data_IF_780947371473
#
_entry.id   IF_780947371473
#
_cell.length_a   1.000
_cell.length_b   1.000
_cell.length_c   1.000
_cell.angle_alpha   90.00
_cell.angle_beta   90.00
_cell.angle_gamma   90.00
#
_symmetry.space_group_name_H-M   'P 1'
#
loop_
_entity.id
_entity.type
_entity.pdbx_description
1 polymer ?
#
# COMPACT_ATOMS: atom_id res chain seq x y z
N UNK A 1 40.33 -64.70 -7.15
CA UNK A 1 40.50 -63.51 -6.88
C UNK A 1 39.84 -62.52 -7.68
N UNK A 2 38.56 -61.94 -7.56
CA UNK A 2 37.86 -60.97 -7.80
C UNK A 2 37.94 -59.69 -6.68
N UNK A 3 38.67 -58.98 -7.30
CA UNK A 3 38.61 -57.14 -6.31
C UNK A 3 37.28 -57.01 -6.31
N UNK A 4 36.62 -56.03 -5.15
CA UNK A 4 35.62 -55.74 -5.17
C UNK A 4 36.36 -53.88 -4.93
N UNK A 5 35.61 -53.16 -6.13
CA UNK A 5 35.97 -51.61 -5.94
C UNK A 5 35.05 -50.99 -4.74
N UNK A 6 35.22 -50.42 -4.11
CA UNK A 6 34.90 -49.49 -3.20
C UNK A 6 34.67 -48.33 -4.10
N UNK A 7 32.84 -48.12 -3.89
CA UNK A 7 32.22 -47.06 -4.45
C UNK A 7 32.45 -45.95 -3.42
N UNK A 8 33.19 -45.22 -3.62
CA UNK A 8 32.85 -43.76 -3.06
C UNK A 8 31.03 -42.84 -2.78
N UNK A 9 31.12 -42.67 -1.73
CA UNK A 9 29.40 -42.41 -1.56
C UNK A 9 29.47 -40.53 -1.12
N UNK A 10 29.40 -40.18 -2.40
CA UNK A 10 29.22 -38.90 -2.10
C UNK A 10 28.43 -38.28 -1.64
N UNK A 11 28.17 -36.93 -0.36
CA UNK A 11 27.38 -36.40 0.61
C UNK A 11 27.55 -35.37 -0.17
N UNK A 12 26.04 -35.35 -0.74
CA UNK A 12 25.03 -33.62 -0.57
C UNK A 12 25.21 -33.36 0.18
N UNK A 13 25.49 -32.28 0.83
CA UNK A 13 25.49 -31.34 1.55
C UNK A 13 24.28 -30.23 0.94
N UNK A 14 23.18 -30.75 1.39
CA UNK A 14 22.02 -29.81 1.07
C UNK A 14 21.96 -28.48 1.66
N UNK A 15 22.82 -27.64 1.19
CA UNK A 15 22.70 -26.08 1.30
C UNK A 15 21.31 -25.74 1.79
N UNK A 16 20.89 -25.48 2.68
CA UNK A 16 19.52 -24.50 2.94
C UNK A 16 19.58 -23.55 2.73
N UNK A 17 18.49 -22.95 1.08
CA UNK A 17 18.50 -21.05 1.92
C UNK A 17 18.97 -20.12 2.41
N UNK A 18 20.23 -19.76 1.91
CA UNK A 18 20.45 -18.57 2.70
C UNK A 18 19.37 -17.78 3.62
N UNK A 19 19.42 -17.41 4.88
CA UNK A 19 18.32 -16.41 5.61
C UNK A 19 18.97 -15.01 4.56
N UNK A 20 17.62 -14.73 3.78
CA UNK A 20 17.94 -13.26 3.72
C UNK A 20 18.50 -12.49 4.47
N UNK A 21 19.40 -12.10 4.39
CA UNK A 21 19.94 -10.58 4.84
C UNK A 21 18.77 -9.58 5.18
N UNK A 22 18.64 -9.19 6.88
CA UNK A 22 18.15 -7.86 7.01
C UNK A 22 18.91 -6.88 6.34
N UNK A 23 17.85 -6.48 5.94
CA UNK A 23 18.41 -4.43 5.37
C UNK A 23 17.79 -3.79 5.98
N UNK A 24 18.57 -2.52 6.20
CA UNK A 24 18.16 -1.34 7.09
C UNK A 24 17.53 -0.40 5.97
N UNK A 25 16.88 0.56 5.86
CA UNK A 25 16.11 1.06 4.83
C UNK A 25 15.59 2.00 5.99
N UNK A 26 16.65 4.05 5.34
CA UNK A 26 15.67 4.86 6.38
C UNK A 26 14.66 5.25 6.49
N UNK A 27 13.95 5.48 7.02
CA UNK A 27 12.51 6.01 6.90
C UNK A 27 12.73 7.32 6.63
N UNK A 28 13.59 8.33 6.17
CA UNK A 28 13.60 9.64 5.16
C UNK A 28 14.00 9.27 3.85
N UNK A 29 14.33 8.29 3.73
CA UNK A 29 14.76 7.81 2.18
C UNK A 29 13.78 8.13 0.96
N UNK A 30 13.69 8.83 0.22
CA UNK A 30 12.86 9.44 -0.39
C UNK A 30 12.11 8.36 -1.35
N UNK A 31 12.69 6.63 -1.69
CA UNK A 31 11.70 5.84 -1.80
C UNK A 31 11.01 5.29 -1.13
N UNK A 32 10.85 5.70 0.72
CA UNK A 32 9.90 5.33 1.25
C UNK A 32 8.58 6.44 1.22
N UNK A 33 7.71 6.08 0.69
CA UNK A 33 6.38 6.68 0.91
C UNK A 33 5.61 6.13 2.26
N UNK A 34 5.68 6.97 3.25
CA UNK A 34 5.02 6.56 4.40
C UNK A 34 3.68 7.12 4.96
N UNK A 35 3.11 7.96 4.18
CA UNK A 35 1.42 7.99 3.92
C UNK A 35 0.94 6.44 3.35
N UNK A 36 1.21 5.26 2.52
CA UNK A 36 0.97 3.85 2.56
C UNK A 36 1.05 3.52 3.50
N UNK A 37 1.95 3.64 4.59
CA UNK A 37 2.39 2.69 5.66
C UNK A 37 1.12 3.59 6.96
N UNK A 38 1.01 4.15 6.82
CA UNK A 38 -0.36 4.77 7.63
C UNK A 38 -1.06 3.67 8.18
N UNK A 39 -1.29 3.25 10.08
CA UNK A 39 -2.20 2.28 10.02
C UNK A 39 -1.48 0.61 10.14
N UNK A 40 -0.64 0.99 8.88
CA UNK A 40 0.36 -0.67 8.72
C UNK A 40 1.64 -0.95 10.04
N UNK A 41 1.82 -2.35 10.18
CA UNK A 41 2.90 -2.60 11.21
C UNK A 41 4.26 -2.69 10.49
N UNK A 42 5.45 -2.01 10.97
CA UNK A 42 6.81 -1.87 10.90
C UNK A 42 7.46 -2.49 11.87
N UNK A 43 8.80 -3.38 11.13
CA UNK A 43 10.36 -3.52 11.67
C UNK A 43 10.82 -2.72 12.04
N UNK A 44 11.09 -1.79 13.06
CA UNK A 44 12.29 -0.60 13.01
C UNK A 44 13.53 -0.70 14.05
N UNK A 45 14.10 0.06 13.25
CA UNK A 45 15.25 0.04 14.41
C UNK A 45 15.77 1.76 14.52
N UNK A 46 16.00 1.87 15.58
CA UNK A 46 16.50 3.80 16.15
C UNK A 46 18.52 3.52 16.06
N UNK A 47 18.41 4.89 15.81
CA UNK A 47 19.97 4.68 16.07
C UNK A 47 20.39 4.64 17.05
N UNK A 48 21.59 3.92 17.25
CA UNK A 48 22.37 3.83 18.73
C UNK A 48 22.55 4.55 19.80
N UNK A 49 22.76 6.25 19.19
CA UNK A 49 22.68 7.35 19.92
C UNK A 49 20.94 7.96 20.14
N UNK A 50 20.70 8.05 19.46
CA UNK A 50 18.98 8.34 19.80
C UNK A 50 18.14 7.59 20.16
N UNK A 51 18.30 5.99 20.25
CA UNK A 51 17.84 5.27 21.26
C UNK A 51 18.56 5.22 22.95
N UNK A 52 19.72 5.25 22.94
CA UNK A 52 20.49 5.77 24.06
C UNK A 52 20.24 7.05 24.59
N UNK A 53 19.94 7.96 24.37
CA UNK A 53 20.00 9.15 24.42
C UNK A 53 18.35 9.52 25.60
N UNK A 54 17.19 8.35 24.48
CA UNK A 54 16.04 8.43 24.99
C UNK A 54 15.47 7.25 25.79
N UNK A 55 16.68 6.38 26.30
CA UNK A 55 16.27 4.92 26.73
C UNK A 55 15.42 4.04 26.07
N UNK A 56 15.45 4.29 24.74
CA UNK A 56 14.34 3.57 23.72
C UNK A 56 15.41 1.76 23.88
N UNK A 57 14.29 1.27 23.35
CA UNK A 57 14.98 -0.40 22.53
C UNK A 57 15.32 0.60 21.26
N UNK A 58 16.48 -0.51 21.16
CA UNK A 58 17.23 -0.07 19.63
C UNK A 58 16.25 -0.85 18.73
N UNK A 59 15.59 -1.79 18.71
CA UNK A 59 14.50 -2.48 17.96
C UNK A 59 13.08 -2.62 18.17
N UNK A 60 12.34 -2.24 17.90
CA UNK A 60 10.77 -2.72 17.63
C UNK A 60 10.59 -3.79 16.72
N UNK A 61 9.60 -4.94 17.20
CA UNK A 61 9.02 -5.47 16.05
C UNK A 61 7.36 -5.04 16.33
N UNK A 62 7.15 -4.90 14.97
CA UNK A 62 5.81 -4.70 14.90
C UNK A 62 5.19 -3.39 15.54
N UNK A 63 5.82 -2.23 15.65
CA UNK A 63 5.66 -0.77 15.75
C UNK A 63 4.72 -0.31 14.67
N UNK A 64 3.12 0.32 14.69
CA UNK A 64 2.14 0.33 14.16
C UNK A 64 2.90 1.80 13.73
N UNK A 65 2.50 2.45 12.48
CA UNK A 65 3.06 3.65 12.12
C UNK A 65 1.31 4.23 12.10
N UNK A 66 1.31 5.29 13.11
CA UNK A 66 -0.05 6.11 13.41
C UNK A 66 -0.07 7.47 12.83
N UNK A 67 1.09 8.11 12.25
CA UNK A 67 1.09 9.29 11.38
C UNK A 67 2.39 9.47 10.82
N UNK A 68 2.53 10.34 9.83
CA UNK A 68 3.69 10.92 9.14
C UNK A 68 3.84 12.27 9.15
N UNK A 69 3.55 13.20 10.12
CA UNK A 69 4.24 14.55 9.94
C UNK A 69 5.64 14.46 9.07
N UNK A 70 5.67 15.71 8.91
CA UNK A 70 6.86 16.21 8.06
C UNK A 70 7.95 16.19 8.56
N UNK A 71 9.32 15.33 8.38
CA UNK A 71 10.28 15.05 8.87
C UNK A 71 10.37 13.77 10.21
N UNK A 72 9.30 13.60 10.51
CA UNK A 72 8.69 12.75 11.51
C UNK A 72 8.28 11.60 11.11
N UNK A 73 8.00 10.55 12.07
CA UNK A 73 7.47 8.98 11.73
C UNK A 73 6.70 9.51 13.59
N UNK A 74 5.72 8.85 13.94
CA UNK A 74 4.81 8.64 14.99
C UNK A 74 4.27 6.86 15.04
N UNK A 75 4.84 6.62 16.05
CA UNK A 75 4.96 4.84 16.09
C UNK A 75 3.79 4.61 17.52
N UNK A 76 2.94 3.22 17.09
CA UNK A 76 2.58 3.00 18.70
C UNK A 76 2.78 1.82 18.33
N UNK A 77 3.48 1.37 19.54
CA UNK A 77 3.96 0.06 20.03
C UNK A 77 3.27 -0.75 20.81
N UNK A 78 2.23 -0.68 21.38
CA UNK A 78 1.66 -1.30 22.07
C UNK A 78 2.25 -1.52 23.70
N UNK A 79 1.96 -2.64 24.22
CA UNK A 79 2.78 -2.80 25.51
C UNK A 79 4.34 -2.99 25.24
N UNK A 80 4.93 -3.07 24.28
CA UNK A 80 6.79 -3.05 24.13
C UNK A 80 6.70 -1.66 23.76
N UNK A 81 6.30 -0.80 24.05
CA UNK A 81 6.29 0.79 23.92
C UNK A 81 7.26 1.76 24.89
N UNK A 82 7.60 2.47 24.70
CA UNK A 82 8.31 3.49 25.80
C UNK A 82 7.71 3.66 26.71
N UNK A 83 8.17 3.50 28.11
CA UNK A 83 6.97 4.07 29.47
C UNK A 83 6.88 5.71 28.94
N UNK A 84 5.20 5.92 29.01
CA UNK A 84 5.05 7.38 29.35
C UNK A 84 5.42 8.13 30.09
N UNK A 85 5.58 7.45 30.90
CA UNK A 85 5.61 8.22 32.72
C UNK A 85 7.56 8.38 32.82
N UNK A 86 8.28 7.82 32.05
CA UNK A 86 9.84 8.06 31.61
C UNK A 86 9.61 9.78 31.33
N UNK A 87 10.35 10.32 31.92
CA UNK A 87 10.97 12.17 32.01
C UNK A 87 11.52 12.21 30.90
N UNK A 88 12.14 11.15 29.93
CA UNK A 88 13.18 10.81 28.78
C UNK A 88 12.37 11.14 27.64
N UNK A 89 11.03 10.31 27.54
CA UNK A 89 10.11 10.32 26.70
C UNK A 89 9.28 11.39 26.80
N UNK A 90 9.43 12.71 27.19
CA UNK A 90 8.43 12.98 27.73
C UNK A 90 7.77 14.68 26.64
N UNK A 91 9.24 14.70 25.53
CA UNK A 91 9.38 15.28 24.30
C UNK A 91 8.72 14.34 23.03
N UNK A 92 8.47 13.28 23.65
CA UNK A 92 8.26 12.71 22.05
C UNK A 92 6.64 11.82 22.00
N UNK A 93 6.32 11.51 23.57
CA UNK A 93 5.21 11.01 23.78
C UNK A 93 3.95 11.77 23.21
N UNK A 94 3.26 11.48 23.17
CA UNK A 94 1.51 12.10 22.31
C UNK A 94 0.59 11.57 23.50
N UNK A 95 -0.45 12.39 23.70
CA UNK A 95 -1.68 12.17 24.76
C UNK A 95 -2.37 10.44 24.23
N UNK A 96 -2.39 10.17 23.24
CA UNK A 96 -3.25 8.97 22.84
C UNK A 96 -2.11 7.80 22.87
N UNK A 97 -0.92 7.76 23.78
CA UNK A 97 0.08 7.23 23.92
C UNK A 97 1.16 6.42 22.73
N UNK A 98 0.93 7.43 21.56
CA UNK A 98 1.81 7.16 20.24
C UNK A 98 3.10 8.08 20.45
N UNK A 99 4.38 7.90 19.98
CA UNK A 99 5.51 8.83 20.32
C UNK A 99 6.07 9.40 18.73
N UNK A 100 6.37 10.25 19.13
CA UNK A 100 6.76 10.77 17.34
C UNK A 100 8.36 11.06 17.85
N UNK A 101 9.00 10.73 16.51
CA UNK A 101 10.64 10.26 16.43
C UNK A 101 11.02 11.57 14.83
N UNK A 102 12.35 12.06 14.74
CA UNK A 102 12.76 12.69 13.60
C UNK A 102 12.87 10.96 12.73
N UNK A 103 12.46 11.05 11.42
CA UNK A 103 12.60 10.09 10.52
C UNK A 103 13.92 9.89 9.90
N UNK A 104 15.09 10.27 10.30
CA UNK A 104 16.56 10.29 9.97
C UNK A 104 17.05 9.84 11.25
N UNK A 105 16.36 9.77 12.40
CA UNK A 105 16.28 8.55 13.97
C UNK A 105 16.16 6.98 13.56
N UNK A 106 15.51 6.94 12.11
CA UNK A 106 14.72 5.67 12.72
C UNK A 106 14.80 4.70 10.72
N UNK A 107 15.35 3.36 10.77
CA UNK A 107 15.36 2.52 9.77
C UNK A 107 13.94 1.28 10.08
N UNK A 108 13.67 0.83 8.82
CA UNK A 108 12.72 0.13 8.29
C UNK A 108 13.85 -1.17 8.70
N UNK A 109 13.32 -2.68 9.19
CA UNK A 109 14.12 -3.58 8.94
C UNK A 109 13.35 -4.58 8.05
N UNK A 110 14.03 -4.53 6.98
CA UNK A 110 13.36 -5.27 5.77
C UNK A 110 13.86 -6.69 5.24
N UNK A 111 13.26 -7.73 5.28
CA UNK A 111 13.40 -8.98 5.26
C UNK A 111 13.60 -9.85 3.66
N UNK A 112 12.64 -9.17 3.14
CA UNK A 112 12.00 -9.56 2.01
C UNK A 112 13.13 -9.18 1.46
N UNK A 113 13.22 -10.44 0.44
CA UNK A 113 14.43 -10.13 -1.32
C UNK A 113 13.86 -9.10 -1.93
N UNK A 114 14.31 -8.42 -2.30
CA UNK A 114 13.57 -7.59 -3.91
C UNK A 114 13.97 -8.42 -4.94
N UNK A 115 12.90 -8.05 -6.04
CA UNK A 115 12.77 -8.40 -7.20
C UNK A 115 13.81 -7.80 -8.16
N UNK A 116 14.28 -8.47 -9.30
CA UNK A 116 14.80 -7.75 -10.32
C UNK A 116 13.73 -6.68 -11.11
N UNK A 117 13.87 -5.79 -11.45
CA UNK A 117 13.49 -4.86 -12.19
C UNK A 117 12.15 -4.42 -11.15
N UNK A 118 11.86 -4.38 -10.01
CA UNK A 118 10.82 -4.26 -9.57
C UNK A 118 11.48 -2.85 -8.76
N UNK A 119 10.57 -1.87 -8.52
CA UNK A 119 11.04 -0.97 -7.24
C UNK A 119 11.12 -1.47 -5.89
N UNK A 120 11.82 -1.21 -4.82
CA UNK A 120 12.00 -1.19 -3.70
C UNK A 120 10.88 -1.66 -2.89
N UNK A 121 10.90 -3.33 -2.16
CA UNK A 121 9.83 -3.79 -1.55
C UNK A 121 9.22 -2.78 0.07
N UNK A 122 8.19 -2.60 -0.01
CA UNK A 122 7.43 -1.53 0.91
C UNK A 122 7.90 -1.98 1.97
N UNK A 123 8.40 -0.84 3.04
CA UNK A 123 8.94 -1.40 4.35
C UNK A 123 7.87 -1.61 5.75
N UNK A 124 6.51 -1.80 5.18
CA UNK A 124 5.63 -2.18 5.84
C UNK A 124 4.77 -3.19 5.81
N UNK A 125 4.01 -3.98 6.53
CA UNK A 125 2.88 -5.06 6.18
C UNK A 125 1.62 -4.60 6.94
N UNK A 126 0.46 -4.93 6.19
CA UNK A 126 -0.88 -5.10 7.16
C UNK A 126 -0.67 -5.77 8.21
N UNK A 127 -0.01 -6.68 8.16
CA UNK A 127 0.22 -7.63 9.68
C UNK A 127 1.49 -8.56 9.24
N UNK A 128 2.28 -7.90 10.58
CA UNK A 128 3.55 -8.76 10.89
C UNK A 128 3.64 -10.23 10.83
N UNK A 129 4.42 -11.44 10.75
CA UNK A 129 4.30 -12.92 10.50
C UNK A 129 3.15 -13.39 10.12
N UNK A 130 1.65 -12.11 9.43
CA UNK A 130 0.21 -12.96 8.13
C UNK A 130 0.70 -12.90 7.16
N UNK A 131 1.34 -11.70 6.76
CA UNK A 131 1.63 -11.27 5.29
C UNK A 131 2.77 -11.02 4.60
N UNK A 132 3.08 -11.07 3.65
CA UNK A 132 4.16 -10.89 2.78
C UNK A 132 4.08 -10.23 1.77
N UNK A 133 4.77 -9.59 1.07
CA UNK A 133 5.03 -8.88 -0.05
C UNK A 133 5.32 -9.50 -1.13
N UNK A 134 4.66 -9.38 -2.66
CA UNK A 134 4.79 -10.10 -3.61
C UNK A 134 4.60 -9.25 -4.45
N UNK A 135 5.74 -9.50 -5.52
CA UNK A 135 6.07 -8.69 -6.84
C UNK A 135 4.84 -9.18 -7.75
N UNK A 136 3.96 -8.65 -8.53
CA UNK A 136 2.63 -9.54 -9.62
C UNK A 136 3.65 -8.00 -10.66
N UNK A 137 2.48 -8.82 -11.72
CA UNK A 137 2.62 -8.06 -13.02
C UNK A 137 1.60 -8.41 -14.02
N UNK A 138 1.15 -7.74 -15.04
CA UNK A 138 0.04 -7.97 -16.09
C UNK A 138 -0.30 -6.53 -16.45
N UNK A 139 -0.92 -6.87 -17.61
CA UNK A 139 -1.63 -6.12 -18.48
C UNK A 139 -0.28 -4.48 -18.73
N UNK A 140 0.69 -4.82 -18.67
CA UNK A 140 1.83 -4.13 -18.89
C UNK A 140 1.82 -3.23 -17.85
N UNK A 141 1.69 -4.00 -16.41
CA UNK A 141 1.84 -2.71 -15.33
C UNK A 141 2.04 -3.85 -14.24
N UNK A 142 2.95 -3.35 -13.28
CA UNK A 142 3.51 -4.26 -11.88
C UNK A 142 3.37 -3.59 -10.67
N UNK A 143 3.22 -4.49 -9.62
CA UNK A 143 2.84 -3.89 -8.11
C UNK A 143 2.95 -4.87 -6.97
N UNK A 144 3.87 -3.76 -5.88
CA UNK A 144 3.56 -4.99 -4.86
C UNK A 144 2.31 -5.02 -4.12
N UNK A 145 2.28 -6.17 -4.18
CA UNK A 145 0.89 -7.18 -3.57
C UNK A 145 1.14 -7.95 -2.30
N UNK A 146 0.28 -7.95 -0.96
CA UNK A 146 0.07 -8.53 -0.16
C UNK A 146 -0.59 -9.75 -0.73
N UNK A 147 0.45 -11.19 0.04
CA UNK A 147 -0.14 -12.30 -0.13
C UNK A 147 -0.11 -12.68 1.75
N UNK A 148 -1.31 -12.72 2.51
CA UNK A 148 -1.78 -12.44 4.05
C UNK A 148 -2.15 -14.24 4.21
N UNK A 149 -1.79 -14.70 4.96
CA UNK A 149 -2.65 -15.87 6.25
C UNK A 149 -2.76 -15.24 7.46
N UNK A 150 -4.60 -14.76 7.22
CA UNK A 150 -4.62 -14.22 8.84
C UNK A 150 -5.57 -15.89 9.48
N UNK A 151 -5.14 -15.94 10.75
CA UNK A 151 -5.50 -17.13 11.24
C UNK A 151 -5.86 -18.21 10.08
N UNK A 152 -7.18 -18.41 9.69
CA UNK A 152 -7.26 -19.63 8.89
C UNK A 152 -7.50 -18.76 7.14
N UNK A 153 -7.30 -17.82 7.15
CA UNK A 153 -8.26 -17.17 5.50
C UNK A 153 -7.15 -16.18 5.17
N UNK A 154 -6.98 -16.70 3.88
CA UNK A 154 -5.84 -16.70 2.70
C UNK A 154 -6.81 -15.13 2.33
N UNK A 155 -5.91 -14.43 2.01
CA UNK A 155 -5.88 -12.87 1.30
C UNK A 155 -4.86 -13.33 0.40
N UNK A 156 -5.25 -12.43 -0.93
CA UNK A 156 -4.37 -12.36 -2.12
C UNK A 156 -4.80 -11.77 -2.83
N UNK A 157 -3.80 -10.57 -3.39
CA UNK A 157 -4.05 -9.78 -4.73
C UNK A 157 -3.26 -10.76 -6.16
N UNK A 158 -3.81 -10.67 -7.13
CA UNK A 158 -3.60 -11.44 -8.25
C UNK A 158 -4.00 -10.53 -9.76
N UNK A 159 -3.31 -10.83 -10.96
CA UNK A 159 -3.89 -10.02 -11.91
C UNK A 159 -4.64 -11.43 -12.60
N UNK A 160 -5.94 -10.63 -12.96
CA UNK A 160 -7.03 -11.41 -13.74
C UNK A 160 -6.80 -11.14 -14.90
N UNK A 161 -5.93 -12.02 -15.38
CA UNK A 161 -6.06 -11.98 -17.29
C UNK A 161 -7.45 -12.08 -18.41
N UNK A 162 -8.32 -12.53 -17.85
CA UNK A 162 -9.58 -12.28 -17.81
C UNK A 162 -10.11 -10.95 -18.54
N UNK A 163 -10.05 -10.01 -17.00
CA UNK A 163 -10.72 -9.01 -16.69
C UNK A 163 -9.59 -7.56 -16.77
N UNK A 164 -8.93 -8.28 -17.35
CA UNK A 164 -7.85 -6.94 -17.28
C UNK A 164 -7.52 -5.98 -15.78
N UNK A 165 -7.54 -6.53 -14.70
CA UNK A 165 -7.03 -5.95 -13.54
C UNK A 165 -6.04 -6.79 -12.34
N UNK A 166 -6.12 -6.02 -11.29
CA UNK A 166 -5.68 -7.17 -10.31
C UNK A 166 -7.08 -7.17 -9.20
N UNK A 167 -7.26 -8.47 -9.22
CA UNK A 167 -8.47 -8.33 -8.08
C UNK A 167 -7.68 -9.33 -6.86
N UNK A 168 -8.05 -8.60 -6.01
CA UNK A 168 -8.29 -9.01 -4.42
C UNK A 168 -9.35 -10.64 -4.06
N UNK A 169 -8.57 -11.56 -3.73
CA UNK A 169 -9.75 -13.02 -2.73
C UNK A 169 -9.05 -13.10 -1.48
N UNK A 170 -10.30 -13.59 -1.43
CA UNK A 170 -10.76 -14.39 -0.36
C UNK A 170 -10.95 -15.95 0.05
N UNK A 171 -9.69 -16.36 0.32
CA UNK A 171 -10.54 -18.05 0.58
C UNK A 171 -10.67 -18.69 -0.53
N UNK A 172 -11.08 -18.15 -1.68
CA UNK A 172 -11.71 -18.66 -2.84
C UNK A 172 -12.45 -17.55 -3.61
N UNK A 173 -13.09 -17.30 -3.09
CA UNK A 173 -14.36 -16.10 -3.41
C UNK A 173 -13.92 -15.62 -4.79
N UNK A 174 -15.45 -14.62 -4.90
CA UNK A 174 -15.74 -13.91 -5.97
C UNK A 174 -14.38 -13.11 -6.10
N UNK A 175 -13.70 -12.76 -6.88
CA UNK A 175 -12.93 -11.86 -6.70
C UNK A 175 -13.29 -10.33 -7.04
N UNK A 176 -12.50 -9.58 -6.07
CA UNK A 176 -12.70 -7.72 -5.97
C UNK A 176 -11.60 -6.87 -6.51
N UNK A 177 -12.20 -6.44 -8.32
CA UNK A 177 -11.04 -5.76 -8.47
C UNK A 177 -10.48 -4.65 -7.32
N UNK A 178 -9.38 -4.57 -7.36
CA UNK A 178 -8.32 -3.43 -6.42
C UNK A 178 -7.65 -2.84 -7.72
N UNK A 179 -7.05 -3.19 -8.93
CA UNK A 179 -6.24 -2.04 -9.56
C UNK A 179 -6.55 -2.27 -10.64
N UNK A 180 -7.29 -1.11 -11.26
CA UNK A 180 -7.84 -1.29 -12.77
C UNK A 180 -6.99 -0.17 -13.35
N UNK A 181 -5.79 -0.80 -14.31
CA UNK A 181 -5.11 -0.07 -15.65
C UNK A 181 -5.99 0.22 -16.71
N UNK A 182 -6.40 1.84 -16.88
CA UNK A 182 -7.10 2.19 -18.14
C UNK A 182 -6.09 2.62 -19.03
N UNK A 183 -6.25 2.98 -20.39
CA UNK A 183 -5.47 3.75 -21.34
C UNK A 183 -6.29 4.63 -22.03
N UNK A 184 -5.45 5.85 -22.27
CA UNK A 184 -6.25 7.18 -23.07
C UNK A 184 -5.58 7.01 -24.20
N UNK A 185 -6.15 6.46 -25.37
CA UNK A 185 -6.00 6.65 -26.68
C UNK A 185 -5.16 7.74 -27.28
N UNK A 186 -3.91 7.36 -27.99
CA UNK A 186 -3.35 8.39 -29.15
C UNK A 186 -4.45 9.72 -29.31
N UNK A 187 -3.69 10.90 -28.77
CA UNK A 187 -4.60 11.92 -28.95
C UNK A 187 -6.36 11.84 -28.16
N UNK A 188 -6.13 11.00 -27.19
CA UNK A 188 -7.65 11.09 -26.48
C UNK A 188 -7.30 12.43 -24.85
N UNK A 189 -8.13 12.38 -24.13
CA UNK A 189 -7.90 12.90 -22.73
C UNK A 189 -8.63 11.99 -21.89
N UNK A 190 -8.82 12.51 -20.41
CA UNK A 190 -9.23 12.60 -19.08
C UNK A 190 -10.79 12.19 -19.66
N UNK A 191 -11.57 13.07 -20.34
CA UNK A 191 -12.72 13.48 -20.81
C UNK A 191 -13.23 12.19 -21.62
N UNK A 192 -12.12 12.14 -22.81
CA UNK A 192 -12.49 10.49 -23.73
C UNK A 192 -12.41 9.18 -22.90
N UNK A 193 -12.04 9.34 -21.92
CA UNK A 193 -11.84 8.22 -20.86
C UNK A 193 -13.20 8.31 -20.18
N UNK A 194 -13.31 9.02 -19.44
CA UNK A 194 -14.85 9.03 -19.02
C UNK A 194 -15.84 8.51 -19.81
N UNK A 195 -15.78 9.40 -21.27
CA UNK A 195 -17.21 8.74 -21.93
C UNK A 195 -17.13 7.37 -22.18
N UNK A 196 -15.94 6.68 -22.44
CA UNK A 196 -16.07 5.64 -22.58
C UNK A 196 -16.54 4.46 -21.30
N UNK A 197 -15.58 5.20 -20.23
CA UNK A 197 -16.38 4.60 -18.97
C UNK A 197 -17.53 4.31 -18.63
N UNK A 198 -18.52 5.29 -19.06
CA UNK A 198 -19.85 5.75 -18.97
C UNK A 198 -20.28 4.32 -19.66
N UNK A 199 -19.83 4.98 -21.25
CA UNK A 199 -20.52 3.41 -22.49
C UNK A 199 -20.23 1.97 -21.40
N UNK A 200 -19.21 2.23 -20.88
CA UNK A 200 -19.25 0.26 -20.01
C UNK A 200 -19.84 -0.54 -18.95
N UNK A 201 -20.59 1.07 -18.00
CA UNK A 201 -21.17 1.36 -17.14
C UNK A 201 -20.32 1.10 -15.76
N UNK A 202 -18.87 1.22 -15.82
CA UNK A 202 -18.15 1.86 -14.84
C UNK A 202 -18.30 2.68 -13.76
N UNK A 203 -18.93 4.00 -14.87
CA UNK A 203 -19.36 5.44 -14.15
C UNK A 203 -20.77 5.26 -14.73
N UNK A 204 -21.82 6.35 -13.84
CA UNK A 204 -23.29 6.86 -14.46
C UNK A 204 -22.99 7.36 -15.59
N UNK A 205 -23.55 7.43 -16.64
CA UNK A 205 -24.49 8.28 -17.90
C UNK A 205 -24.85 9.21 -17.77
N UNK A 206 -24.54 10.24 -17.07
CA UNK A 206 -24.31 11.85 -16.64
C UNK A 206 -23.81 12.68 -16.70
N UNK A 207 -23.86 13.57 -17.31
CA UNK A 207 -23.36 15.15 -17.45
C UNK A 207 -22.89 15.59 -16.00
N UNK A 208 -23.41 15.23 -15.12
CA UNK A 208 -22.65 15.96 -13.70
C UNK A 208 -22.15 15.01 -13.40
N UNK A 209 -21.82 13.60 -13.78
CA UNK A 209 -20.27 13.29 -13.24
C UNK A 209 -18.95 13.42 -13.57
N UNK A 210 -17.86 13.89 -13.22
CA UNK A 210 -17.01 14.17 -13.82
C UNK A 210 -15.33 13.83 -13.41
N UNK A 211 -14.42 13.77 -13.62
CA UNK A 211 -13.12 14.11 -13.51
C UNK A 211 -12.66 15.14 -13.02
N UNK A 212 -12.58 14.99 -11.36
CA UNK A 212 -11.94 15.93 -10.73
C UNK A 212 -10.35 16.27 -10.16
N UNK A 213 -9.11 16.58 -10.01
CA UNK A 213 -8.05 16.34 -9.44
C UNK A 213 -8.37 17.05 -7.98
N UNK A 214 -8.13 16.06 -6.90
CA UNK A 214 -8.22 15.91 -5.70
C UNK A 214 -6.68 16.12 -5.07
N UNK A 215 -6.43 16.72 -3.51
CA UNK A 215 -5.82 16.08 -2.47
C UNK A 215 -6.05 15.65 -1.36
N UNK A 216 -7.05 14.93 -1.76
CA UNK A 216 -7.64 13.76 -0.71
C UNK A 216 -6.81 12.61 -0.21
N UNK A 217 -6.29 12.24 -1.34
CA UNK A 217 -5.03 11.29 -0.94
C UNK A 217 -3.64 12.07 -0.94
N UNK A 218 -2.61 11.63 -0.04
CA UNK A 218 -1.54 12.02 -0.75
C UNK A 218 -1.01 11.12 -1.39
N UNK A 219 -0.20 11.84 -2.72
CA UNK A 219 0.60 10.77 -3.56
C UNK A 219 1.95 11.45 -3.57
N UNK A 220 3.00 10.99 -3.98
CA UNK A 220 4.10 11.38 -4.12
C UNK A 220 4.29 12.17 -5.51
N UNK A 221 6.02 12.76 -5.87
CA UNK A 221 6.23 13.70 -6.64
C UNK A 221 5.70 12.79 -7.77
N UNK A 222 5.19 13.70 -8.97
CA UNK A 222 5.09 12.98 -10.38
C UNK A 222 3.98 11.80 -10.67
N UNK A 223 2.80 12.37 -9.24
CA UNK A 223 1.73 11.70 -9.68
C UNK A 223 0.58 13.24 -9.41
N UNK A 224 -0.50 12.34 -10.18
CA UNK A 224 -2.07 13.24 -10.10
C UNK A 224 -3.13 12.55 -9.67
N UNK A 225 -3.43 12.66 -8.53
CA UNK A 225 -4.88 12.02 -7.76
C UNK A 225 -5.98 12.70 -8.85
N UNK A 226 -7.07 11.84 -9.48
CA UNK A 226 -8.40 12.29 -9.73
C UNK A 226 -9.50 11.26 -8.62
N UNK A 227 -10.95 11.61 -8.44
CA UNK A 227 -12.38 11.26 -8.55
C UNK A 227 -13.05 11.38 -9.47
N UNK A 228 -13.97 10.32 -9.54
CA UNK A 228 -14.94 10.92 -10.38
C UNK A 228 -16.32 11.11 -9.54
N UNK A 229 -16.41 12.91 -9.63
CA UNK A 229 -17.26 13.28 -8.35
C UNK A 229 -18.52 14.03 -8.90
N UNK A 230 -19.89 13.81 -8.59
CA UNK A 230 -20.87 15.02 -8.90
C UNK A 230 -20.49 16.13 -9.06
N UNK A 231 -21.32 17.11 -9.56
CA UNK A 231 -21.38 18.21 -9.45
C UNK A 231 -23.05 18.51 -9.92
N UNK A 232 -23.33 20.45 -9.97
CA UNK A 232 -24.51 20.27 -9.84
C UNK A 232 -25.64 20.25 -8.75
N UNK A 233 -26.81 19.68 -9.50
CA UNK A 233 -28.11 19.33 -8.68
C UNK A 233 -27.45 17.86 -7.87
N UNK A 234 -26.81 16.66 -8.68
CA UNK A 234 -26.43 15.63 -7.80
C UNK A 234 -25.72 15.70 -7.11
N UNK A 235 -24.50 16.85 -6.93
CA UNK A 235 -23.95 17.32 -5.24
C UNK A 235 -24.97 17.59 -4.78
N UNK A 236 -25.66 18.66 -5.28
CA UNK A 236 -26.08 19.02 -3.66
C UNK A 236 -27.18 17.84 -3.12
N UNK A 237 -27.60 17.03 -3.81
CA UNK A 237 -28.58 16.24 -3.53
C UNK A 237 -27.68 14.80 -2.97
N UNK A 238 -26.71 14.38 -3.10
CA UNK A 238 -25.64 13.78 -2.19
C UNK A 238 -25.27 14.50 -1.01
N UNK A 239 -25.06 15.87 -1.04
CA UNK A 239 -24.49 16.10 0.25
C UNK A 239 -25.41 16.29 1.18
N UNK A 240 -26.51 16.60 1.04
CA UNK A 240 -28.02 16.36 1.54
C UNK A 240 -27.97 14.97 2.08
N UNK A 241 -27.91 13.94 1.38
CA UNK A 241 -28.16 12.46 1.75
C UNK A 241 -27.11 12.36 2.91
N UNK A 242 -26.05 12.61 2.57
CA UNK A 242 -24.70 12.37 3.43
C UNK A 242 -24.64 12.96 4.81
N UNK A 243 -26.15 13.64 5.19
CA UNK A 243 -26.57 14.78 6.68
C UNK A 243 -27.27 13.61 7.44
N UNK A 244 -27.53 11.96 7.12
CA UNK A 244 -28.14 10.85 8.19
C UNK A 244 -27.64 9.80 8.58
N UNK A 245 -27.79 9.20 9.23
CA UNK A 245 -26.90 7.78 9.76
C UNK A 245 -26.44 6.58 9.00
N UNK A 246 -27.17 6.86 7.85
CA UNK A 246 -26.76 5.94 6.32
C UNK A 246 -25.66 6.40 5.59
N UNK A 247 -24.88 5.91 5.24
CA UNK A 247 -23.93 5.96 3.84
C UNK A 247 -24.66 5.70 2.39
N UNK A 248 -24.43 7.45 2.10
CA UNK A 248 -25.20 7.39 0.53
C UNK A 248 -24.72 6.70 -0.40
N UNK A 249 -25.26 6.04 -1.17
CA UNK A 249 -24.43 5.72 -2.54
C UNK A 249 -23.68 6.00 -3.47
N UNK A 250 -22.60 5.73 -4.02
CA UNK A 250 -21.74 6.48 -4.63
C UNK A 250 -22.45 7.17 -5.59
N UNK A 251 -22.94 8.37 -5.77
CA UNK A 251 -23.62 9.31 -6.85
C UNK A 251 -23.42 9.05 -7.96
N UNK A 252 -22.25 8.89 -8.31
CA UNK A 252 -21.49 8.82 -10.01
C UNK A 252 -21.21 7.51 -10.14
N UNK A 253 -21.93 6.07 -9.33
CA UNK A 253 -21.59 4.71 -10.06
C UNK A 253 -20.48 4.74 -9.29
N UNK A 254 -20.54 2.83 -9.61
CA UNK A 254 -19.13 1.95 -8.36
C UNK A 254 -17.84 2.61 -8.56
N UNK A 255 -17.27 3.15 -9.41
CA UNK A 255 -16.25 4.31 -9.62
C UNK A 255 -16.16 5.33 -9.20
N UNK A 256 -17.32 6.09 -8.60
CA UNK A 256 -17.54 7.42 -8.49
C UNK A 256 -16.94 7.72 -6.75
N UNK A 257 -17.07 8.87 -6.62
CA UNK A 257 -16.51 9.58 -4.98
C UNK A 257 -17.85 8.68 -4.19
N UNK A 258 -17.37 8.34 -3.03
CA UNK A 258 -18.08 8.09 -1.96
C UNK A 258 -17.36 8.27 -0.39
N UNK A 259 -17.76 8.89 0.36
CA UNK A 259 -17.66 9.30 2.29
C UNK A 259 -16.46 8.46 1.95
N UNK A 260 -17.36 6.56 2.00
CA UNK A 260 -16.49 5.79 3.08
C UNK A 260 -15.80 4.82 2.33
N UNK A 261 -15.47 5.17 0.94
CA UNK A 261 -15.19 4.59 -0.42
C UNK A 261 -14.01 5.08 -0.31
N UNK A 262 -12.76 4.51 -0.31
CA UNK A 262 -10.90 4.64 -0.47
C UNK A 262 -10.46 4.29 -1.84
N UNK A 263 -11.29 5.13 -3.14
CA UNK A 263 -10.67 4.27 -4.32
C UNK A 263 -10.28 6.44 -4.86
N UNK A 264 -9.81 6.20 -5.76
CA UNK A 264 -9.32 6.83 -6.67
C UNK A 264 -8.56 6.69 -7.93
N UNK A 265 -8.27 8.08 -9.13
CA UNK A 265 -7.82 7.63 -10.22
C UNK A 265 -6.13 8.35 -9.86
N UNK A 266 -4.96 7.63 -10.61
CA UNK A 266 -3.81 7.92 -10.20
C UNK A 266 -3.52 8.27 -11.79
N UNK A 267 -2.10 8.98 -12.15
CA UNK A 267 -1.82 9.37 -13.30
C UNK A 267 -0.13 9.48 -13.20
N UNK A 268 0.16 8.71 -13.50
CA UNK A 268 2.27 9.38 -13.12
C UNK A 268 2.28 10.12 -14.51
N UNK A 269 3.13 11.24 -14.30
CA UNK A 269 3.74 12.37 -15.61
C UNK A 269 4.78 11.51 -15.94
N UNK A 270 5.57 10.56 -15.94
CA UNK A 270 5.84 10.08 -16.60
C UNK A 270 5.25 9.16 -17.88
N UNK A 271 3.68 8.72 -17.68
CA UNK A 271 3.00 8.02 -18.55
C UNK A 271 1.61 8.34 -18.30
N UNK A 272 1.52 9.76 -18.79
CA UNK A 272 0.49 10.34 -19.03
C UNK A 272 -0.80 9.82 -19.52
N UNK A 273 -0.64 8.52 -20.51
CA UNK A 273 -1.68 8.01 -21.07
C UNK A 273 -2.34 6.85 -20.27
N UNK A 274 -1.70 6.31 -18.98
CA UNK A 274 -2.18 5.43 -18.42
C UNK A 274 -2.74 5.97 -16.72
N UNK A 275 -3.76 5.60 -16.77
CA UNK A 275 -5.06 5.95 -15.69
C UNK A 275 -4.86 4.56 -15.05
N UNK A 276 -4.39 5.10 -13.73
CA UNK A 276 -4.62 4.15 -12.74
C UNK A 276 -5.70 4.11 -11.92
N UNK A 277 -7.04 3.27 -11.90
CA UNK A 277 -7.71 3.15 -10.59
C UNK A 277 -7.24 2.27 -9.61
N UNK A 278 -7.30 2.93 -8.26
CA UNK A 278 -6.82 1.75 -7.29
C UNK A 278 -8.36 1.78 -6.50
N UNK A 279 -8.56 0.60 -5.61
CA UNK A 279 -9.63 0.74 -4.51
C UNK A 279 -8.55 0.15 -3.61
N UNK A 280 -8.61 0.61 -2.44
CA UNK A 280 -8.05 0.24 -0.83
C UNK A 280 -8.85 -0.55 0.01
N UNK A 281 -10.39 -0.40 -0.49
CA UNK A 281 -11.56 -0.85 0.76
C UNK A 281 -10.92 0.16 2.02
N UNK A 282 -12.30 0.01 2.93
CA UNK A 282 -12.06 0.27 4.07
C UNK A 282 -11.49 -0.50 5.02
N UNK A 283 -10.97 -1.54 5.00
CA UNK A 283 -10.61 -2.17 6.19
C UNK A 283 -8.97 -2.63 6.04
N UNK A 284 -8.27 -1.75 5.16
CA UNK A 284 -7.26 -1.68 4.59
C UNK A 284 -6.86 -2.25 3.03
N UNK A 285 -5.31 -1.27 2.61
CA UNK A 285 -5.21 -1.87 1.20
C UNK A 285 -3.90 -3.06 1.42
N UNK A 286 -3.98 -3.91 0.26
CA UNK A 286 -3.41 -5.54 0.12
C UNK A 286 -2.05 -4.78 -0.90
N UNK A 287 -2.11 -4.04 -1.55
CA UNK A 287 -1.28 -3.07 -2.21
C UNK A 287 -0.52 -2.13 -2.25
N UNK A 288 0.80 -2.04 -2.52
CA UNK A 288 1.39 -0.25 -2.23
C UNK A 288 1.06 0.58 -3.45
N UNK A 289 0.16 1.07 -3.71
CA UNK A 289 -0.70 1.73 -4.77
C UNK A 289 0.84 2.62 -5.65
N UNK A 290 1.25 3.55 -4.92
CA UNK A 290 3.01 3.96 -5.34
C UNK A 290 4.10 3.56 -5.69
N UNK A 291 3.64 1.98 -5.15
CA UNK A 291 4.54 1.35 -6.46
C UNK A 291 4.91 0.63 -7.32
N UNK A 292 3.75 1.35 -7.98
CA UNK A 292 3.46 0.76 -9.53
C UNK A 292 4.58 0.86 -10.13
N UNK A 293 4.84 0.21 -11.19
CA UNK A 293 5.68 0.43 -12.36
C UNK A 293 4.60 0.05 -13.81
N UNK A 294 4.99 0.92 -15.12
CA UNK A 294 4.52 0.90 -16.07
C UNK A 294 5.24 0.49 -17.16
N UNK A 295 5.12 -0.67 -18.00
CA UNK A 295 6.19 -0.71 -19.12
C UNK A 295 6.18 -0.03 -20.08
#
# INVERSE_FOLDING_TARGET
>A
MKQFSAGVLSLLLLTGPALAEETLVRLDDPQVFLPDAIAKMVNIRFSDSFAAAHKLKTDYDGASISEAPEGQVCLFAGDDGPDPADPAMSSLMRENGDFCVPRSEVSARVTEAGVDGAPPVPVYHTFLGGCSWQWKTGGGVGLWTEDCTLDQDHWAVDYDNTNDWFALTFNNDTPYPVVRPFRIAAGGSMDTLLADMKKKGLVLDDGECVFAQTDTVEAPAGWKIFEVVPTGKRKEAFDQSNSGDEVPEPPCGDLGYAVDYVGFFAVQDAHPDHVIHFDLGQDGTMIAPFSLSID
#
